data_IF_661014903462
#
_entry.id   IF_661014903462
#
_cell.length_a   1.000
_cell.length_b   1.000
_cell.length_c   1.000
_cell.angle_alpha   90.00
_cell.angle_beta   90.00
_cell.angle_gamma   90.00
#
_symmetry.space_group_name_H-M   'P 1'
#
loop_
_entity.id
_entity.type
_entity.pdbx_description
1 polymer ?
#
# COMPACT_ATOMS: atom_id res chain seq x y z
N UNK A 1 5.86 3.25 -18.99
CA UNK A 1 5.18 4.22 -17.99
C UNK A 1 5.81 4.47 -16.39
N UNK A 2 6.09 5.31 -15.70
CA UNK A 2 5.69 4.75 -14.52
C UNK A 2 4.66 4.54 -13.97
N UNK A 3 4.28 3.81 -12.80
CA UNK A 3 2.98 3.62 -11.80
C UNK A 3 2.88 4.46 -11.53
N UNK A 4 1.33 4.78 -11.42
CA UNK A 4 0.55 6.12 -10.46
C UNK A 4 -0.19 5.64 -9.01
N UNK A 5 0.64 6.79 -8.39
CA UNK A 5 -0.09 6.45 -6.70
C UNK A 5 -1.71 6.65 -6.85
N UNK A 6 -2.34 4.93 -6.78
CA UNK A 6 -3.77 5.24 -6.29
C UNK A 6 -4.75 5.38 -5.55
N UNK A 7 -3.67 5.32 -4.30
CA UNK A 7 -4.57 5.81 -2.73
C UNK A 7 -3.36 5.31 -2.07
N UNK A 8 -3.07 6.28 -0.39
CA UNK A 8 -2.35 6.39 0.89
C UNK A 8 -3.72 5.80 1.59
N UNK A 9 -3.33 4.76 2.25
CA UNK A 9 -4.21 3.77 3.36
C UNK A 9 -3.91 4.69 4.36
N UNK A 10 -2.43 4.91 4.76
CA UNK A 10 -2.24 5.79 5.89
C UNK A 10 -1.06 6.85 5.63
N UNK A 11 -1.07 7.97 6.29
CA UNK A 11 -0.26 8.76 6.85
C UNK A 11 -0.07 9.38 7.98
N UNK A 12 0.92 9.33 8.61
CA UNK A 12 1.55 9.83 9.96
C UNK A 12 2.39 8.94 10.44
N UNK A 13 3.06 9.20 11.72
CA UNK A 13 4.16 9.17 12.56
C UNK A 13 3.00 7.49 13.07
N UNK A 14 3.93 6.67 13.58
CA UNK A 14 3.65 5.67 14.13
C UNK A 14 4.75 4.93 15.11
N UNK A 15 4.37 5.05 16.17
CA UNK A 15 5.56 4.49 17.38
C UNK A 15 5.69 2.93 16.72
N UNK A 16 7.08 2.30 17.59
CA UNK A 16 7.34 0.75 17.71
C UNK A 16 6.49 -0.07 17.96
N UNK A 17 5.75 -0.68 17.01
CA UNK A 17 4.34 -1.94 16.95
C UNK A 17 4.09 -2.31 15.72
N UNK A 18 3.04 -3.40 16.00
CA UNK A 18 2.55 -3.89 14.59
C UNK A 18 1.14 -3.23 14.45
N UNK A 19 1.16 -2.62 13.24
CA UNK A 19 -0.10 -2.40 13.02
C UNK A 19 -0.80 -3.04 11.22
N UNK A 20 -1.93 -3.04 11.43
CA UNK A 20 -2.70 -3.49 10.26
C UNK A 20 -3.59 -2.85 9.79
N UNK A 21 -3.14 -2.60 8.08
CA UNK A 21 -4.16 -2.08 7.93
C UNK A 21 -5.19 -2.51 6.59
N UNK A 22 -6.25 -2.16 7.22
CA UNK A 22 -7.61 -2.75 5.31
C UNK A 22 -7.48 -1.83 4.63
N UNK A 23 -7.12 -2.32 3.01
CA UNK A 23 -7.52 -1.68 1.82
C UNK A 23 -8.49 -2.39 1.52
N UNK A 24 -9.54 -1.28 1.08
CA UNK A 24 -10.84 -1.49 0.48
C UNK A 24 -10.69 -1.09 -0.68
N UNK A 25 -10.36 -2.40 -1.62
CA UNK A 25 -10.31 -2.30 -2.95
C UNK A 25 -11.39 -2.47 -3.76
N UNK A 26 -12.44 -2.40 -3.58
CA UNK A 26 -13.38 -2.47 -4.06
C UNK A 26 -13.65 -1.52 -5.05
N UNK A 27 -13.42 -0.47 -5.38
CA UNK A 27 -13.59 0.52 -6.28
C UNK A 27 -12.40 0.72 -7.57
N UNK A 28 -11.43 -0.53 -7.19
CA UNK A 28 -10.09 -0.73 -7.79
C UNK A 28 -10.69 -1.74 -8.92
N UNK A 29 -10.16 -2.16 -10.01
CA UNK A 29 -10.46 -3.04 -11.18
C UNK A 29 -9.42 -4.09 -10.58
N UNK A 30 -9.50 -5.23 -10.93
CA UNK A 30 -8.77 -6.88 -11.17
C UNK A 30 -6.93 -6.46 -11.36
N UNK A 31 -6.09 -6.55 -11.00
CA UNK A 31 -4.99 -6.10 -11.56
C UNK A 31 -3.88 -6.75 -10.71
N UNK A 32 -2.49 -6.13 -11.02
CA UNK A 32 -1.95 -6.07 -10.41
C UNK A 32 -1.30 -4.71 -9.95
N UNK A 33 -1.20 -4.49 -8.33
CA UNK A 33 -0.93 -3.49 -7.95
C UNK A 33 0.68 -3.64 -7.07
N UNK A 34 1.13 -2.32 -6.35
CA UNK A 34 2.38 -2.17 -6.06
C UNK A 34 1.90 -1.52 -4.47
N UNK A 35 2.23 -2.18 -3.20
CA UNK A 35 2.04 -1.16 -2.18
C UNK A 35 3.71 -0.55 -1.64
N UNK A 36 3.93 0.20 -1.08
CA UNK A 36 4.85 0.87 -0.75
C UNK A 36 4.54 1.38 0.70
N UNK A 37 5.29 0.37 1.96
CA UNK A 37 5.66 0.66 2.70
C UNK A 37 7.00 1.75 3.98
N UNK A 38 7.12 2.94 3.80
CA UNK A 38 8.04 3.71 4.36
C UNK A 38 8.07 3.81 5.98
N UNK A 39 9.23 3.83 6.47
CA UNK A 39 9.10 3.92 8.34
C UNK A 39 10.66 4.30 7.92
N UNK A 40 10.93 5.82 8.43
CA UNK A 40 12.25 6.56 7.97
C UNK A 40 13.05 6.44 6.65
N UNK A 41 14.08 5.91 6.74
CA UNK A 41 15.37 5.18 5.62
C UNK A 41 14.39 4.27 5.53
N UNK A 42 13.78 3.52 5.71
CA UNK A 42 13.19 2.08 5.12
C UNK A 42 12.13 2.28 4.57
N UNK A 43 12.54 0.96 2.85
CA UNK A 43 11.21 1.48 2.18
C UNK A 43 11.13 0.21 1.78
N UNK A 44 10.20 -0.35 1.99
CA UNK A 44 9.77 -1.85 1.15
C UNK A 44 8.61 -1.74 0.18
N UNK A 45 8.61 -1.96 -1.02
CA UNK A 45 7.81 -2.07 -2.36
C UNK A 45 7.55 -3.93 -2.14
N UNK A 46 5.94 -4.12 -2.45
CA UNK A 46 5.54 -5.93 -2.85
C UNK A 46 4.55 -5.22 -3.90
N UNK A 47 4.52 -6.58 -4.66
CA UNK A 47 3.57 -6.91 -5.68
C UNK A 47 2.20 -7.41 -4.96
N UNK A 48 1.36 -7.02 -5.40
CA UNK A 48 -0.21 -7.25 -4.99
C UNK A 48 -0.78 -7.76 -5.83
N UNK A 49 -1.77 -9.07 -5.85
CA UNK A 49 -2.59 -9.46 -6.74
C UNK A 49 -4.19 -9.26 -6.23
N UNK A 50 -5.11 -8.00 -7.11
CA UNK A 50 -6.55 -8.17 -6.68
C UNK A 50 -7.26 -8.78 -7.74
N UNK A 51 -7.53 -9.65 -7.03
CA UNK A 51 -8.88 -10.46 -7.87
C UNK A 51 -10.10 -10.36 -7.61
N UNK A 52 -11.06 -10.20 -8.31
CA UNK A 52 -12.39 -10.34 -8.10
C UNK A 52 -13.29 -11.59 -8.26
#
# INVERSE_FOLDING_TARGET
>A
ALGREVESLVNGQFNAGKYEVNWNATKYPSGIYYYRLEAGNYIVIKKMILTK
#
